data_IF_967835032224
#
_entry.id   IF_967835032224
#
_cell.length_a   1.000
_cell.length_b   1.000
_cell.length_c   1.000
_cell.angle_alpha   90.00
_cell.angle_beta   90.00
_cell.angle_gamma   90.00
#
_symmetry.space_group_name_H-M   'P 1'
#
loop_
_entity.id
_entity.type
_entity.pdbx_description
1 polymer ?
#
# COMPACT_ATOMS: atom_id res chain seq x y z
N UNK A 1 -37.64 43.53 -34.98
CA UNK A 1 -36.62 43.28 -34.63
C UNK A 1 -36.06 42.20 -35.89
N UNK A 2 -35.14 42.55 -36.52
CA UNK A 2 -34.68 41.39 -37.75
C UNK A 2 -33.30 40.39 -37.21
N UNK A 3 -34.05 39.54 -36.31
CA UNK A 3 -33.36 38.73 -35.72
C UNK A 3 -32.16 37.93 -37.25
N UNK A 4 -30.44 38.61 -37.13
CA UNK A 4 -29.82 38.33 -37.97
C UNK A 4 -29.37 36.41 -38.30
N UNK A 5 -29.75 36.13 -39.22
CA UNK A 5 -30.09 34.81 -39.15
C UNK A 5 -28.52 34.03 -39.76
N UNK A 6 -27.93 34.74 -40.05
CA UNK A 6 -26.16 34.36 -40.26
C UNK A 6 -25.11 34.35 -38.57
N UNK A 7 -25.89 35.13 -37.70
CA UNK A 7 -25.06 34.83 -36.51
C UNK A 7 -25.82 33.82 -36.25
N UNK A 8 -27.40 33.70 -35.90
CA UNK A 8 -27.51 32.36 -35.04
C UNK A 8 -26.92 31.43 -35.18
N UNK A 9 -27.05 31.07 -37.03
CA UNK A 9 -26.36 30.03 -37.33
C UNK A 9 -24.66 29.84 -36.97
N UNK A 10 -24.07 30.79 -36.43
CA UNK A 10 -22.70 30.66 -36.05
C UNK A 10 -22.55 30.34 -35.02
N UNK A 11 -23.32 30.88 -33.65
CA UNK A 11 -23.53 30.53 -32.60
C UNK A 11 -23.69 29.48 -32.63
N UNK A 12 -25.08 28.95 -32.60
CA UNK A 12 -25.38 27.41 -32.91
C UNK A 12 -24.25 26.55 -33.34
N UNK A 13 -23.37 26.78 -34.54
CA UNK A 13 -22.52 26.26 -35.11
C UNK A 13 -21.24 25.65 -33.97
N UNK A 14 -21.08 27.08 -33.30
CA UNK A 14 -19.72 27.54 -31.81
C UNK A 14 -20.35 25.87 -30.72
N UNK A 15 -21.18 26.18 -30.59
CA UNK A 15 -22.44 25.43 -29.34
C UNK A 15 -21.93 23.89 -29.87
N UNK A 16 -22.56 23.74 -30.85
CA UNK A 16 -22.27 22.08 -31.77
C UNK A 16 -20.86 21.74 -31.64
N UNK A 17 -20.34 22.44 -31.98
CA UNK A 17 -18.57 22.06 -31.29
C UNK A 17 -18.12 22.30 -30.30
N UNK A 18 -18.42 22.96 -29.33
CA UNK A 18 -18.19 22.85 -27.99
C UNK A 18 -18.37 21.31 -27.40
N UNK A 19 -19.87 21.14 -27.90
CA UNK A 19 -20.76 19.97 -26.98
C UNK A 19 -20.06 18.49 -27.60
N UNK A 20 -19.76 18.51 -28.85
CA UNK A 20 -19.39 17.28 -29.29
C UNK A 20 -17.55 17.60 -28.64
N UNK A 21 -17.05 17.97 -28.17
CA UNK A 21 -15.43 18.17 -27.45
C UNK A 21 -16.06 17.95 -26.27
N UNK A 22 -16.85 18.26 -25.63
CA UNK A 22 -17.47 17.95 -24.24
C UNK A 22 -17.51 16.31 -24.57
N UNK A 23 -18.61 15.92 -25.04
CA UNK A 23 -18.70 14.71 -25.30
C UNK A 23 -17.67 13.62 -25.89
N UNK A 24 -16.65 14.03 -26.46
CA UNK A 24 -15.35 13.34 -26.42
C UNK A 24 -14.50 13.42 -25.59
N UNK A 25 -14.86 14.22 -24.82
CA UNK A 25 -14.08 14.56 -23.43
C UNK A 25 -14.78 13.64 -22.16
N UNK A 26 -15.92 13.10 -22.35
CA UNK A 26 -16.70 12.47 -21.48
C UNK A 26 -16.17 10.74 -21.89
N UNK A 27 -16.41 10.95 -23.22
CA UNK A 27 -15.95 9.10 -23.65
C UNK A 27 -14.76 9.12 -23.39
N UNK A 28 -13.47 9.82 -23.75
CA UNK A 28 -12.26 9.51 -23.68
C UNK A 28 -12.13 9.05 -21.89
N UNK A 29 -12.65 9.97 -20.72
CA UNK A 29 -12.25 9.65 -19.41
C UNK A 29 -13.23 8.48 -19.06
N UNK A 30 -14.12 8.35 -19.61
CA UNK A 30 -14.98 7.08 -19.30
C UNK A 30 -14.18 5.48 -20.35
N UNK A 31 -13.60 6.00 -21.19
CA UNK A 31 -12.67 4.59 -21.89
C UNK A 31 -11.61 4.56 -20.97
N UNK A 32 -10.83 5.82 -20.23
CA UNK A 32 -9.94 5.42 -19.02
C UNK A 32 -10.23 4.99 -17.55
N UNK A 33 -11.34 4.76 -17.76
CA UNK A 33 -12.35 4.29 -16.35
C UNK A 33 -12.11 2.93 -16.55
N UNK A 34 -12.86 2.30 -17.83
CA UNK A 34 -12.87 1.24 -18.00
C UNK A 34 -11.45 0.43 -18.19
N UNK A 35 -10.87 1.22 -19.17
CA UNK A 35 -9.09 0.43 -19.72
C UNK A 35 -8.70 0.51 -17.33
N UNK A 36 -8.73 0.87 -17.06
CA UNK A 36 -7.82 1.04 -15.76
C UNK A 36 -8.28 0.01 -14.39
N UNK A 37 -10.14 -0.15 -14.42
CA UNK A 37 -10.70 -1.02 -13.91
C UNK A 37 -10.20 -2.64 -14.71
N UNK A 38 -10.04 -2.41 -15.79
CA UNK A 38 -10.21 -3.91 -16.79
C UNK A 38 -8.50 -4.45 -16.68
N UNK A 39 -7.49 -3.49 -16.57
CA UNK A 39 -6.25 -3.78 -16.11
C UNK A 39 -6.04 -4.00 -14.82
N UNK A 40 -6.69 -3.74 -13.75
CA UNK A 40 -6.20 -3.91 -12.22
C UNK A 40 -6.84 -5.46 -12.02
N UNK A 41 -8.02 -5.85 -12.69
CA UNK A 41 -8.67 -6.95 -12.16
C UNK A 41 -7.75 -8.50 -13.23
N UNK A 42 -6.71 -8.01 -13.92
CA UNK A 42 -6.13 -8.93 -14.75
C UNK A 42 -4.79 -8.81 -14.01
N UNK A 43 -4.27 -7.77 -13.25
CA UNK A 43 -3.23 -7.84 -13.05
C UNK A 43 -2.71 -8.84 -11.66
N UNK A 44 -3.56 -8.87 -10.74
CA UNK A 44 -3.96 -9.56 -10.22
C UNK A 44 -3.97 -11.14 -10.32
N UNK A 45 -4.68 -11.67 -11.19
CA UNK A 45 -4.99 -12.82 -11.43
C UNK A 45 -6.43 -13.24 -10.61
N UNK A 46 -6.88 -14.34 -10.67
CA UNK A 46 -7.95 -15.29 -9.80
C UNK A 46 -6.80 -16.00 -8.73
N UNK A 47 -5.84 -15.37 -8.30
CA UNK A 47 -5.37 -15.88 -7.15
C UNK A 47 -6.36 -15.66 -5.74
N UNK A 48 -6.10 -16.80 -5.02
CA UNK A 48 -6.99 -16.52 -3.99
C UNK A 48 -5.89 -16.65 -2.87
N UNK A 49 -5.82 -16.06 -1.54
CA UNK A 49 -4.98 -16.43 0.08
C UNK A 49 -4.33 -18.23 0.09
N UNK A 50 -3.17 -18.52 0.22
CA UNK A 50 -3.37 -19.87 0.47
C UNK A 50 -3.32 -20.05 2.21
N UNK A 51 -4.26 -19.50 3.15
CA UNK A 51 -4.46 -19.71 4.18
C UNK A 51 -4.98 -21.35 4.22
N UNK A 52 -3.98 -21.88 5.52
CA UNK A 52 -3.79 -23.04 5.53
C UNK A 52 -3.78 -23.19 7.47
N UNK A 53 -5.50 -23.52 7.90
CA UNK A 53 -5.02 -23.68 9.27
C UNK A 53 -4.15 -24.53 10.50
N UNK A 54 -3.47 -25.75 9.16
CA UNK A 54 -2.24 -26.82 9.96
C UNK A 54 -1.47 -25.88 10.09
N UNK A 55 -0.81 -24.60 9.68
CA UNK A 55 0.00 -23.81 9.73
C UNK A 55 -0.23 -23.07 11.20
N UNK A 56 -1.13 -22.88 11.81
CA UNK A 56 -1.43 -22.60 13.18
C UNK A 56 -1.48 -23.15 14.27
N UNK A 57 -1.17 -24.89 13.83
CA UNK A 57 -1.37 -26.05 14.80
C UNK A 57 0.21 -26.34 15.48
N UNK A 58 1.37 -25.94 14.51
CA UNK A 58 2.38 -26.39 15.06
C UNK A 58 3.48 -26.20 15.92
N UNK A 59 2.66 -25.21 17.09
CA UNK A 59 3.05 -24.68 18.31
C UNK A 59 2.72 -25.16 19.28
N UNK A 60 1.48 -26.01 19.50
CA UNK A 60 0.80 -26.68 20.88
C UNK A 60 0.71 -27.91 20.78
N UNK A 61 1.21 -29.09 21.09
CA UNK A 61 1.21 -29.92 21.68
C UNK A 61 0.71 -31.20 20.54
N UNK A 62 1.59 -32.37 19.80
CA UNK A 62 1.57 -33.75 18.96
C UNK A 62 -0.12 -33.98 19.04
N UNK A 63 -1.18 -33.44 18.28
CA UNK A 63 -2.39 -34.42 17.91
C UNK A 63 -2.44 -35.91 18.54
N UNK A 64 -3.06 -36.59 18.88
CA UNK A 64 -3.02 -37.69 19.58
C UNK A 64 -3.30 -38.52 17.90
N UNK A 65 -2.34 -39.52 17.49
CA UNK A 65 -2.20 -40.78 16.86
C UNK A 65 -3.72 -41.02 16.45
N UNK A 66 -3.98 -40.46 15.20
CA UNK A 66 -5.46 -41.42 15.06
C UNK A 66 -6.81 -40.78 14.48
N UNK A 67 -6.69 -39.46 14.37
CA UNK A 67 -7.78 -38.28 13.99
C UNK A 67 -7.52 -38.05 12.10
N UNK A 68 -8.40 -38.72 11.30
CA UNK A 68 -8.40 -38.20 10.52
C UNK A 68 -8.45 -36.83 10.10
N UNK A 69 -7.75 -36.24 9.53
CA UNK A 69 -8.60 -34.81 8.61
C UNK A 69 -9.94 -34.77 8.52
N UNK A 70 -10.34 -33.87 9.33
CA UNK A 70 -12.27 -34.10 8.75
C UNK A 70 -12.29 -33.74 7.16
N UNK A 71 -13.39 -34.34 7.13
CA UNK A 71 -13.94 -34.01 5.39
C UNK A 71 -14.34 -33.03 5.25
N UNK A 72 -14.11 -32.06 4.50
CA UNK A 72 -14.29 -30.80 4.27
C UNK A 72 -16.30 -31.19 4.17
N UNK A 73 -16.50 -30.20 5.35
CA UNK A 73 -18.45 -30.45 5.09
C UNK A 73 -18.80 -30.35 3.86
N UNK A 74 -19.73 -31.19 3.65
CA UNK A 74 -20.32 -31.13 2.03
C UNK A 74 -21.70 -29.81 2.37
N UNK A 75 -20.81 -28.73 2.62
CA UNK A 75 -21.74 -27.57 2.03
C UNK A 75 -21.95 -27.09 0.75
N UNK A 76 -22.81 -27.12 0.44
CA UNK A 76 -23.68 -26.96 -1.30
C UNK A 76 -22.93 -25.33 -1.42
N UNK A 77 -23.06 -24.62 -0.76
CA UNK A 77 -22.10 -23.15 -0.47
C UNK A 77 -20.55 -22.82 -0.50
N UNK A 78 -19.88 -23.81 -0.25
CA UNK A 78 -18.48 -23.71 -0.38
C UNK A 78 -17.94 -23.72 -2.08
N UNK A 79 -16.74 -22.17 -1.48
CA UNK A 79 -16.01 -21.95 -3.27
C UNK A 79 -14.26 -22.21 -2.68
N UNK A 80 -13.68 -21.95 -4.00
CA UNK A 80 -12.50 -22.39 -3.55
C UNK A 80 -11.64 -20.78 -2.82
N UNK A 81 -11.22 -21.07 -1.77
CA UNK A 81 -10.40 -19.93 -1.20
C UNK A 81 -11.57 -19.36 0.19
N UNK A 82 -12.32 -20.70 0.40
CA UNK A 82 -13.01 -20.21 1.68
C UNK A 82 -12.58 -21.17 2.63
N UNK A 83 -12.05 -20.45 3.91
CA UNK A 83 -11.65 -20.95 5.04
C UNK A 83 -13.02 -20.95 6.20
N UNK A 84 -12.75 -22.24 7.03
CA UNK A 84 -13.35 -21.89 8.63
C UNK A 84 -12.54 -21.49 9.22
N UNK A 85 -12.89 -20.62 10.41
CA UNK A 85 -11.98 -20.46 11.63
C UNK A 85 -12.94 -20.02 12.80
N UNK A 86 -12.49 -20.76 13.76
CA UNK A 86 -13.54 -20.75 14.92
C UNK A 86 -14.94 -21.29 14.84
N UNK A 87 -15.31 -22.21 13.75
CA UNK A 87 -16.21 -22.79 13.64
C UNK A 87 -17.43 -21.61 12.65
N UNK A 88 -16.61 -19.97 12.19
CA UNK A 88 -17.23 -19.34 11.24
C UNK A 88 -16.92 -19.49 9.56
N UNK A 89 -17.17 -19.20 8.77
CA UNK A 89 -17.43 -19.71 7.23
C UNK A 89 -17.17 -18.29 6.75
N UNK A 90 -15.65 -17.87 6.08
CA UNK A 90 -15.16 -17.10 5.74
C UNK A 90 -14.93 -17.24 4.14
N UNK A 91 -15.23 -16.01 3.51
CA UNK A 91 -14.87 -15.89 2.27
C UNK A 91 -14.20 -14.99 1.63
N UNK A 92 -12.77 -15.12 0.71
CA UNK A 92 -12.33 -13.77 0.46
C UNK A 92 -12.85 -13.44 -1.11
N UNK A 93 -12.75 -11.87 -0.54
CA UNK A 93 -13.10 -10.96 -1.40
C UNK A 93 -12.66 -10.59 -2.19
N UNK A 94 -12.70 -11.23 -3.54
CA UNK A 94 -11.97 -11.19 -4.85
C UNK A 94 -11.85 -9.68 -5.35
N UNK A 95 -12.47 -8.69 -5.16
CA UNK A 95 -13.18 -7.24 -5.60
C UNK A 95 -11.99 -6.57 -4.72
N UNK A 96 -11.85 -6.77 -3.55
CA UNK A 96 -10.75 -5.98 -2.89
C UNK A 96 -9.20 -5.30 -3.67
N UNK A 97 -9.18 -4.54 -3.85
CA UNK A 97 -7.63 -3.82 -4.04
C UNK A 97 -6.74 -3.90 -3.58
N UNK A 98 -5.16 -4.23 -3.39
CA UNK A 98 -4.26 -4.22 -2.21
C UNK A 98 -3.77 -3.56 -3.25
N UNK A 99 -2.28 -2.91 -2.73
CA UNK A 99 -1.37 -1.69 -3.37
C UNK A 99 -0.31 -2.03 -2.15
N UNK A 100 0.99 -2.34 -2.76
CA UNK A 100 1.95 -2.15 -1.98
C UNK A 100 3.19 -0.44 -2.19
N UNK A 101 2.60 -0.05 -0.99
CA UNK A 101 3.90 1.10 -0.73
C UNK A 101 4.99 1.00 -0.21
N UNK A 102 6.05 1.56 -0.61
CA UNK A 102 7.84 1.52 -0.29
C UNK A 102 8.09 2.52 0.40
N UNK A 103 8.57 3.31 1.33
CA UNK A 103 9.41 3.98 1.26
C UNK A 103 10.72 3.73 1.59
N UNK A 104 11.61 4.44 0.58
CA UNK A 104 12.66 4.17 0.64
C UNK A 104 14.08 5.08 1.25
N UNK A 105 14.79 4.41 1.76
CA UNK A 105 15.62 5.64 2.61
C UNK A 105 16.73 6.05 0.95
N UNK A 106 16.73 6.75 0.99
CA UNK A 106 17.15 7.80 -0.53
C UNK A 106 16.78 8.96 -0.66
N UNK A 107 17.50 10.02 -0.18
CA UNK A 107 16.84 11.12 -0.92
C UNK A 107 17.33 11.94 -2.12
N UNK A 108 17.77 10.94 -2.92
CA UNK A 108 18.14 11.71 -4.26
C UNK A 108 17.18 10.68 -5.29
N UNK A 109 16.74 11.27 -6.90
CA UNK A 109 16.08 10.78 -7.80
C UNK A 109 16.50 9.41 -8.21
N UNK A 110 15.61 8.53 -8.14
CA UNK A 110 15.55 7.32 -8.39
C UNK A 110 16.19 7.17 -9.74
N UNK A 111 17.77 6.08 -9.67
CA UNK A 111 18.64 6.04 -10.86
C UNK A 111 19.16 4.40 -10.71
N UNK A 112 18.00 3.43 -11.48
CA UNK A 112 18.18 1.95 -11.87
C UNK A 112 19.72 1.60 -11.67
N UNK A 113 20.16 0.82 -11.03
CA UNK A 113 21.78 0.17 -11.53
C UNK A 113 21.65 -1.21 -12.22
N UNK A 114 22.21 -0.69 -13.53
CA UNK A 114 22.04 -1.92 -14.84
C UNK A 114 22.73 -3.44 -14.42
N UNK A 115 23.79 -3.34 -13.61
CA UNK A 115 24.05 -4.05 -13.30
C UNK A 115 24.49 -4.46 -11.78
N UNK A 116 24.44 -5.72 -10.97
CA UNK A 116 24.44 -5.68 -9.75
C UNK A 116 22.89 -5.74 -8.58
N UNK A 117 23.27 -5.15 -7.64
CA UNK A 117 22.07 -4.44 -6.52
C UNK A 117 22.56 -3.08 -6.33
N UNK A 118 21.33 -2.55 -6.05
CA UNK A 118 21.26 -1.24 -5.43
C UNK A 118 21.79 -0.99 -3.98
N UNK A 119 21.25 -1.92 -2.92
CA UNK A 119 21.41 -1.89 -1.72
C UNK A 119 20.53 -0.56 -1.15
N UNK A 120 19.55 -0.16 -1.85
CA UNK A 120 18.93 0.79 -1.23
C UNK A 120 17.73 -0.12 -0.24
N UNK A 121 17.03 0.18 1.08
CA UNK A 121 16.52 -0.60 2.36
C UNK A 121 15.35 0.17 2.08
N UNK A 122 14.04 -0.79 1.96
CA UNK A 122 12.77 -0.03 2.20
C UNK A 122 12.40 0.47 3.72
N UNK A 123 12.65 1.64 4.30
CA UNK A 123 11.99 1.88 5.67
C UNK A 123 10.79 2.07 5.76
N UNK A 124 9.55 2.03 5.26
CA UNK A 124 8.31 2.12 5.53
C UNK A 124 8.04 1.29 4.36
N UNK A 125 6.75 -0.17 4.69
CA UNK A 125 6.37 -0.80 4.01
C UNK A 125 5.24 -0.64 4.82
N UNK A 126 3.61 -0.39 3.53
CA UNK A 126 2.54 -0.54 3.96
C UNK A 126 2.04 -1.22 2.82
N UNK A 127 0.62 -1.60 3.28
CA UNK A 127 -0.59 -2.16 2.16
C UNK A 127 -1.36 -1.39 2.40
N UNK A 128 -1.90 -1.10 1.15
CA UNK A 128 -3.33 0.14 0.98
C UNK A 128 -4.10 -0.96 0.20
N UNK A 129 -5.57 -1.13 1.27
CA UNK A 129 -6.15 -1.89 0.84
C UNK A 129 -7.55 -1.03 0.17
N UNK A 130 -8.43 -1.73 -0.30
CA UNK A 130 -9.88 -0.41 -0.97
C UNK A 130 -10.57 -1.77 -1.51
N UNK A 131 -11.26 -1.37 -0.13
CA UNK A 131 -12.83 -2.48 -0.36
C UNK A 131 -14.29 -1.67 -1.04
N UNK A 132 -13.63 -2.30 -2.49
CA UNK A 132 -15.01 -1.42 -3.28
C UNK A 132 -16.83 -1.74 -2.57
N UNK A 133 -16.79 -2.46 -1.76
CA UNK A 133 -18.50 -2.60 -1.66
C UNK A 133 -18.76 -1.92 -0.32
N UNK A 134 -17.68 -2.04 0.80
CA UNK A 134 -18.07 -1.07 1.95
C UNK A 134 -17.67 0.29 1.65
N UNK A 135 -16.36 1.10 0.66
CA UNK A 135 -16.08 2.07 0.45
C UNK A 135 -15.22 2.76 1.60
N UNK A 136 -14.66 1.53 2.06
CA UNK A 136 -13.64 1.69 2.94
C UNK A 136 -12.03 1.56 2.62
N UNK A 137 -11.50 2.32 3.25
CA UNK A 137 -10.08 2.08 2.89
C UNK A 137 -9.42 1.51 4.07
N UNK A 138 -8.39 0.74 4.09
CA UNK A 138 -7.32 0.51 5.52
C UNK A 138 -6.23 0.23 4.74
N UNK A 139 -5.30 0.79 5.81
CA UNK A 139 -3.56 0.30 5.70
C UNK A 139 -3.02 -0.70 6.59
N UNK A 140 -2.45 -1.70 6.24
CA UNK A 140 -1.43 -2.24 7.45
C UNK A 140 -0.22 -1.67 7.60
N UNK A 141 0.75 -1.22 8.27
CA UNK A 141 1.65 -1.34 8.27
C UNK A 141 2.69 -2.50 8.60
N UNK A 142 3.60 -2.86 8.18
CA UNK A 142 4.23 -4.05 8.24
C UNK A 142 6.08 -3.38 8.58
N UNK A 143 6.30 -3.74 9.80
CA UNK A 143 7.81 -3.59 10.70
C UNK A 143 8.62 -3.61 9.29
N UNK A 144 9.86 -3.10 9.06
CA UNK A 144 10.38 -2.83 8.51
C UNK A 144 11.99 -4.17 7.93
N UNK A 145 11.66 -4.50 9.71
CA UNK A 145 12.43 -5.57 10.58
C UNK A 145 12.10 -6.87 10.69
N UNK A 146 10.81 -7.25 10.27
CA UNK A 146 9.87 -8.18 10.12
C UNK A 146 10.53 -9.65 9.15
N UNK A 147 11.32 -10.61 10.08
CA UNK A 147 11.86 -12.13 9.97
C UNK A 147 10.99 -12.35 8.78
N UNK A 148 11.04 -12.73 7.47
CA UNK A 148 10.39 -13.65 6.72
C UNK A 148 11.49 -14.16 5.43
N UNK A 149 10.92 -15.00 4.96
CA UNK A 149 11.81 -15.61 3.20
C UNK A 149 11.95 -14.25 2.95
N UNK A 150 13.39 -14.26 2.55
CA UNK A 150 13.75 -13.38 1.32
C UNK A 150 14.94 -13.67 0.31
N UNK A 151 14.83 -13.41 -0.53
CA UNK A 151 15.36 -14.11 -1.53
C UNK A 151 17.36 -13.14 -2.27
N UNK A 152 18.13 -13.59 -1.64
CA UNK A 152 19.28 -13.53 -1.42
C UNK A 152 20.44 -12.94 -2.84
N UNK A 153 20.53 -12.01 -3.25
CA UNK A 153 21.75 -11.65 -4.41
C UNK A 153 23.02 -11.58 -4.29
N UNK A 154 23.93 -11.81 -4.89
CA UNK A 154 25.43 -11.33 -4.91
C UNK A 154 25.63 -9.57 -5.11
N UNK A 155 26.48 -9.18 -5.22
CA UNK A 155 27.01 -7.89 -5.71
C UNK A 155 26.88 -7.62 -7.30
N UNK A 156 26.65 -9.03 -8.12
CA UNK A 156 26.90 -8.91 -9.35
C UNK A 156 25.40 -9.24 -9.40
N UNK A 157 24.32 -9.26 -9.21
CA UNK A 157 22.96 -9.75 -9.03
C UNK A 157 22.48 -10.64 -9.35
N UNK A 158 23.15 -12.28 -9.11
CA UNK A 158 22.53 -13.24 -8.90
C UNK A 158 22.36 -14.04 -8.02
N UNK A 159 21.12 -14.29 -8.41
CA UNK A 159 20.31 -15.29 -6.99
C UNK A 159 21.45 -16.33 -6.29
N UNK A 160 21.39 -16.27 -4.98
CA UNK A 160 22.05 -16.94 -4.16
C UNK A 160 21.35 -18.08 -3.51
N UNK A 161 20.53 -17.40 -2.53
CA UNK A 161 19.23 -18.47 -1.89
C UNK A 161 18.43 -17.55 -1.65
N UNK A 162 17.26 -18.28 -1.08
CA UNK A 162 16.67 -17.79 -0.29
C UNK A 162 16.33 -18.38 1.40
N UNK A 163 16.64 -17.25 2.30
CA UNK A 163 16.89 -16.99 3.47
C UNK A 163 16.41 -16.29 4.44
N UNK A 164 15.96 -16.76 5.64
CA UNK A 164 14.90 -16.17 6.78
C UNK A 164 15.60 -14.64 6.90
N UNK A 165 15.53 -13.13 7.03
CA UNK A 165 15.83 -11.89 7.06
C UNK A 165 15.10 -10.88 7.20
N UNK A 166 15.27 -9.78 7.62
CA UNK A 166 14.94 -8.44 7.91
C UNK A 166 13.95 -8.33 6.29
N UNK A 167 12.64 -8.24 5.94
CA UNK A 167 11.63 -7.57 4.71
C UNK A 167 12.40 -6.25 4.19
N UNK A 168 12.77 -5.65 4.61
CA UNK A 168 13.39 -4.26 4.40
C UNK A 168 14.84 -4.70 3.59
N UNK A 169 15.58 -5.66 3.80
CA UNK A 169 16.49 -5.97 2.51
C UNK A 169 16.23 -6.66 1.14
N UNK A 170 14.87 -6.77 1.22
CA UNK A 170 15.11 -7.43 0.02
C UNK A 170 14.64 -6.61 -1.39
N UNK A 171 13.83 -4.97 -1.11
CA UNK A 171 14.57 -4.04 -2.22
C UNK A 171 15.93 -3.97 -2.36
N UNK A 172 16.65 -3.90 -1.56
CA UNK A 172 18.25 -3.57 -1.89
C UNK A 172 18.88 -4.72 -2.53
N UNK A 173 18.12 -5.86 -2.76
CA UNK A 173 18.86 -7.26 -3.46
C UNK A 173 18.51 -6.80 -4.95
N UNK A 174 17.44 -5.28 -5.14
CA UNK A 174 16.98 -6.02 -6.83
C UNK A 174 18.35 -4.10 -7.51
N UNK A 175 17.52 -3.85 -8.37
CA UNK A 175 18.15 -2.25 -9.29
C UNK A 175 17.91 -1.58 -8.70
N UNK A 176 16.93 -1.07 -7.74
CA UNK A 176 16.67 0.22 -6.74
C UNK A 176 15.51 0.71 -7.91
N UNK A 177 14.64 0.06 -8.32
CA UNK A 177 13.41 0.43 -9.57
C UNK A 177 12.95 -0.88 -9.32
N UNK A 178 12.58 -1.13 -11.03
CA UNK A 178 10.89 -1.90 -10.80
C UNK A 178 11.11 -3.35 -10.04
N UNK A 179 13.05 -4.06 -10.41
CA UNK A 179 13.32 -5.45 -10.14
C UNK A 179 13.20 -5.19 -8.72
N UNK A 180 13.19 -4.49 -7.68
CA UNK A 180 13.65 -3.98 -6.46
C UNK A 180 12.11 -4.20 -5.59
N UNK A 181 11.41 -3.29 -6.66
CA UNK A 181 10.10 -3.68 -6.09
C UNK A 181 9.43 -4.57 -6.03
N UNK A 182 9.28 -5.43 -7.22
CA UNK A 182 8.70 -6.60 -7.79
C UNK A 182 8.95 -7.70 -6.44
N UNK A 183 10.64 -7.89 -6.67
CA UNK A 183 10.81 -9.12 -5.12
C UNK A 183 10.47 -8.43 -4.16
N UNK A 184 10.18 -6.70 -3.71
CA UNK A 184 9.16 -6.54 -2.65
C UNK A 184 8.27 -7.36 -2.44
N UNK A 185 7.08 -6.79 -3.29
CA UNK A 185 5.71 -7.35 -3.74
C UNK A 185 6.12 -8.81 -4.07
N UNK A 186 6.49 -9.61 -3.88
CA UNK A 186 6.93 -11.22 -4.07
C UNK A 186 6.76 -11.46 -2.34
N UNK A 187 8.02 -11.21 -1.54
CA UNK A 187 8.16 -11.29 -0.45
C UNK A 187 7.00 -11.02 0.58
N UNK A 188 6.60 -9.45 0.16
CA UNK A 188 5.02 -9.24 1.22
C UNK A 188 4.23 -9.85 0.69
N UNK A 189 3.88 -10.66 -0.57
CA UNK A 189 2.81 -11.51 -1.26
C UNK A 189 2.86 -12.74 -0.12
N UNK A 190 3.86 -13.34 -0.25
CA UNK A 190 4.45 -14.43 0.73
C UNK A 190 4.11 -14.61 1.89
N UNK A 191 4.66 -13.77 2.59
CA UNK A 191 4.03 -12.96 4.01
C UNK A 191 2.81 -12.96 4.45
N UNK A 192 1.77 -12.59 3.38
CA UNK A 192 0.46 -13.03 3.58
C UNK A 192 -0.23 -14.15 3.07
N UNK A 193 0.38 -14.86 2.89
CA UNK A 193 -0.17 -16.35 2.41
C UNK A 193 -0.39 -16.22 0.94
N UNK A 194 0.79 -15.86 0.40
CA UNK A 194 0.26 -15.57 -1.24
C UNK A 194 -0.91 -14.47 -1.84
N UNK A 195 -1.01 -13.84 -0.40
CA UNK A 195 -2.13 -12.37 -0.86
C UNK A 195 -2.16 -11.72 -2.13
N UNK A 196 -2.94 -11.80 -2.79
CA UNK A 196 -2.86 -10.79 -4.48
C UNK A 196 -2.60 -9.44 -4.37
N UNK A 197 -1.35 -8.88 -4.91
CA UNK A 197 -1.59 -7.50 -4.77
C UNK A 197 -1.31 -7.34 -5.96
N UNK A 198 -2.21 -5.74 -6.38
CA UNK A 198 -2.59 -5.22 -7.50
C UNK A 198 -1.40 -4.48 -8.14
N UNK A 199 -0.64 -4.12 -7.45
CA UNK A 199 0.64 -2.77 -7.73
C UNK A 199 1.25 -2.49 -6.84
N UNK A 200 2.46 -1.64 -7.16
CA UNK A 200 3.25 -1.03 -6.05
C UNK A 200 3.64 0.20 -6.23
N UNK A 201 3.90 1.32 -5.25
CA UNK A 201 4.53 1.89 -5.69
C UNK A 201 5.74 2.53 -4.21
N UNK A 202 6.83 2.48 -5.64
CA UNK A 202 7.68 2.72 -3.93
C UNK A 202 8.47 4.57 -4.28
N UNK A 203 8.53 4.90 -3.33
CA UNK A 203 9.10 6.50 -2.98
C UNK A 203 9.91 6.92 -2.53
N UNK A 204 11.24 7.18 -3.13
CA UNK A 204 12.70 7.47 -2.64
C UNK A 204 12.48 9.29 -1.12
N UNK A 205 12.27 8.89 -0.10
CA UNK A 205 12.38 9.80 0.62
C UNK A 205 12.37 11.44 0.69
N UNK A 206 13.48 11.33 -0.51
CA UNK A 206 13.51 13.11 -1.35
C UNK A 206 12.02 13.58 -1.59
N UNK A 207 11.16 12.93 -1.96
CA UNK A 207 9.55 13.13 -2.27
C UNK A 207 9.10 13.68 -1.24
N UNK A 208 9.26 12.73 0.10
CA UNK A 208 8.20 13.45 1.15
C UNK A 208 7.90 14.93 1.25
N UNK A 209 8.69 15.97 1.22
CA UNK A 209 8.69 17.21 1.27
C UNK A 209 7.69 17.73 0.07
N UNK A 210 7.49 16.90 -1.53
CA UNK A 210 6.87 17.24 -2.44
C UNK A 210 5.32 17.03 -2.49
N UNK A 211 5.46 15.53 -1.64
CA UNK A 211 4.44 15.07 -1.24
C UNK A 211 3.65 15.63 -0.27
N UNK A 212 3.78 16.46 0.83
CA UNK A 212 3.47 16.96 1.73
C UNK A 212 2.91 18.66 1.47
N UNK A 213 3.60 18.77 0.98
CA UNK A 213 3.40 20.48 0.40
C UNK A 213 2.36 20.59 -1.20
N UNK A 214 2.27 19.08 -1.61
CA UNK A 214 1.31 19.65 -2.48
C UNK A 214 -0.10 19.08 -1.99
N UNK A 215 -0.56 18.77 -0.82
CA UNK A 215 -1.65 18.80 0.18
C UNK A 215 -1.79 20.38 0.97
N UNK A 216 -0.57 20.78 1.10
CA UNK A 216 -0.64 22.04 1.72
C UNK A 216 -0.21 21.84 2.77
N UNK A 217 0.39 20.73 3.56
CA UNK A 217 0.63 20.49 4.58
C UNK A 217 0.18 19.84 5.40
N UNK A 218 0.44 18.76 6.13
CA UNK A 218 0.09 18.23 7.31
C UNK A 218 -0.17 18.36 8.55
N UNK A 219 -0.78 19.06 9.34
CA UNK A 219 -1.29 19.39 10.74
C UNK A 219 -1.25 17.94 11.74
N UNK A 220 -0.51 18.09 12.74
CA UNK A 220 -0.61 17.02 13.67
C UNK A 220 -0.15 17.54 15.36
N UNK A 221 -0.31 16.78 16.13
CA UNK A 221 0.32 16.72 17.49
C UNK A 221 1.45 15.74 17.88
N UNK A 222 2.55 16.42 17.70
CA UNK A 222 3.94 15.71 18.01
C UNK A 222 4.05 14.28 18.96
N UNK A 223 4.40 12.90 18.62
CA UNK A 223 4.58 12.17 19.63
C UNK A 223 5.49 12.41 20.17
N UNK A 224 6.80 12.50 20.03
CA UNK A 224 8.32 12.48 20.73
C UNK A 224 8.84 14.40 20.16
N UNK A 225 9.81 14.20 20.61
CA UNK A 225 10.96 14.71 20.18
C UNK A 225 11.31 13.99 19.20
N UNK A 226 11.63 15.38 18.39
CA UNK A 226 12.24 15.02 16.83
C UNK A 226 13.94 15.65 16.85
N UNK A 227 14.52 14.35 16.70
CA UNK A 227 15.83 14.74 16.95
C UNK A 227 16.01 15.45 15.84
N UNK A 228 17.55 16.38 15.91
CA UNK A 228 17.91 17.36 14.49
C UNK A 228 17.12 18.46 14.35
N UNK A 229 15.64 19.06 14.98
CA UNK A 229 14.64 19.48 15.07
C UNK A 229 14.13 20.21 16.11
N UNK A 230 13.30 21.32 15.74
CA UNK A 230 12.74 22.08 17.06
C UNK A 230 11.38 21.41 17.42
N UNK A 231 11.20 20.24 16.80
CA UNK A 231 9.53 19.61 16.96
C UNK A 231 9.70 18.79 18.17
N UNK A 232 8.95 18.79 19.25
CA UNK A 232 8.73 19.22 20.31
C UNK A 232 7.16 18.03 21.06
N UNK A 233 8.01 16.86 21.75
CA UNK A 233 6.47 15.84 22.04
C UNK A 233 5.54 17.15 22.33
N UNK A 234 4.03 16.99 22.40
CA UNK A 234 2.74 17.57 22.27
C UNK A 234 2.75 18.91 21.43
N UNK A 235 3.81 19.30 20.99
CA UNK A 235 3.46 20.76 19.94
C UNK A 235 2.57 20.51 18.63
N UNK A 236 1.55 21.07 18.49
CA UNK A 236 0.71 21.65 17.60
C UNK A 236 1.61 21.75 16.26
N UNK A 237 1.50 21.03 15.46
CA UNK A 237 2.12 21.30 13.65
C UNK A 237 1.88 21.19 13.00
N UNK A 238 2.27 22.18 12.08
CA UNK A 238 2.23 22.01 10.53
C UNK A 238 3.39 21.77 9.78
N UNK A 239 2.96 20.51 9.35
CA UNK A 239 4.53 20.09 8.98
C UNK A 239 4.31 19.89 7.48
N UNK A 240 5.63 21.09 7.33
CA UNK A 240 6.47 21.74 5.86
C UNK A 240 7.65 21.60 5.18
N UNK A 241 7.46 20.84 3.79
CA UNK A 241 9.07 20.85 3.45
C UNK A 241 9.87 19.92 4.14
N UNK A 242 11.23 20.03 4.57
CA UNK A 242 11.95 19.21 5.14
C UNK A 242 11.21 18.81 6.51
N UNK A 243 10.73 19.86 6.83
CA UNK A 243 10.01 19.14 8.98
C UNK A 243 8.94 17.86 8.26
N UNK A 244 8.57 17.23 7.47
CA UNK A 244 7.51 16.49 7.05
C UNK A 244 8.83 14.89 6.79
N UNK A 245 9.90 15.22 6.17
CA UNK A 245 11.02 14.45 6.08
C UNK A 245 11.60 14.01 7.29
N UNK A 246 12.11 15.21 8.14
CA UNK A 246 12.73 15.10 9.57
C UNK A 246 11.88 13.80 10.51
N UNK A 247 10.37 14.77 10.46
CA UNK A 247 9.04 13.84 11.42
C UNK A 247 8.95 12.31 10.82
N UNK A 248 9.11 11.87 9.67
CA UNK A 248 9.09 10.72 9.73
C UNK A 248 10.11 9.56 9.74
N UNK A 249 11.59 10.12 9.23
CA UNK A 249 12.70 9.55 9.00
C UNK A 249 13.89 9.02 10.41
N UNK A 250 13.56 10.92 11.37
CA UNK A 250 14.94 10.69 12.17
C UNK A 250 14.29 9.93 13.42
N UNK A 251 15.35 9.79 13.72
CA UNK A 251 15.32 9.02 14.86
C UNK A 251 16.55 8.43 15.99
N UNK A 252 16.39 8.75 17.13
CA UNK A 252 17.71 8.43 18.40
C UNK A 252 17.71 6.70 17.89
N UNK A 253 19.00 6.26 17.24
CA UNK A 253 19.22 5.26 17.35
C UNK A 253 19.65 4.11 18.65
N UNK A 254 20.19 5.38 19.29
CA UNK A 254 20.64 4.68 20.62
C UNK A 254 19.64 4.43 21.85
N UNK A 255 18.12 4.83 21.37
CA UNK A 255 16.79 4.33 22.37
C UNK A 255 16.45 3.15 21.88
N UNK A 256 16.38 2.30 23.01
CA UNK A 256 15.82 1.26 22.17
C UNK A 256 14.41 1.49 21.70
N UNK A 257 13.76 0.61 20.81
CA UNK A 257 12.04 0.73 20.77
C UNK A 257 12.20 1.69 19.91
N UNK A 258 13.23 2.10 19.08
CA UNK A 258 12.57 3.70 17.69
C UNK A 258 12.52 3.25 16.78
N UNK A 259 12.65 2.03 16.38
CA UNK A 259 12.20 1.62 15.19
C UNK A 259 10.56 1.30 15.06
N UNK A 260 10.26 1.35 16.35
CA UNK A 260 8.16 0.91 16.70
C UNK A 260 8.09 2.36 16.73
N UNK A 261 8.68 3.77 17.42
CA UNK A 261 8.10 4.56 17.65
C UNK A 261 7.88 5.69 16.36
N UNK A 262 8.85 5.27 15.15
CA UNK A 262 8.71 5.64 13.87
C UNK A 262 7.62 5.39 13.47
N UNK A 263 7.54 3.79 13.54
CA UNK A 263 6.48 3.60 12.79
C UNK A 263 5.44 4.09 13.05
N UNK A 264 4.88 4.37 14.69
CA UNK A 264 3.75 4.88 14.73
C UNK A 264 3.66 6.75 14.73
N UNK A 265 4.63 7.35 14.45
CA UNK A 265 4.92 8.40 13.63
C UNK A 265 4.53 8.68 12.02
N UNK A 266 4.90 7.36 11.79
CA UNK A 266 4.41 6.97 9.88
C UNK A 266 3.34 6.80 9.88
N UNK A 267 2.76 6.05 10.97
CA UNK A 267 1.45 5.74 10.99
C UNK A 267 0.29 7.32 10.78
N UNK A 268 0.82 7.69 12.43
CA UNK A 268 -0.20 9.08 12.47
C UNK A 268 -0.10 10.07 11.52
N UNK A 269 1.13 10.48 10.70
CA UNK A 269 1.68 11.31 9.82
C UNK A 269 0.71 10.90 8.08
N UNK A 270 0.12 9.16 7.88
CA UNK A 270 -0.40 8.44 7.29
C UNK A 270 -1.63 9.03 6.89
N UNK A 271 -2.34 8.92 8.63
CA UNK A 271 -3.90 9.02 8.93
C UNK A 271 -4.24 10.51 8.77
N UNK A 272 -3.24 11.63 9.31
CA UNK A 272 -3.61 13.09 8.79
C UNK A 272 -3.48 13.51 7.47
N UNK A 273 -2.38 12.72 6.45
CA UNK A 273 -2.37 12.81 5.45
C UNK A 273 -3.29 12.17 4.74
N UNK A 274 -3.87 11.35 4.33
CA UNK A 274 -5.17 10.78 4.06
C UNK A 274 -6.15 11.62 4.41
N UNK A 275 -6.60 11.65 5.43
CA UNK A 275 -7.43 12.71 5.76
C UNK A 275 -7.73 14.02 4.55
N UNK A 276 -5.96 15.05 4.74
CA UNK A 276 -6.31 16.26 4.01
C UNK A 276 -6.40 15.73 2.62
N UNK A 277 -5.67 14.36 2.26
CA UNK A 277 -5.19 14.52 0.72
C UNK A 277 -6.86 14.28 -0.28
N UNK A 278 -8.10 13.56 0.85
CA UNK A 278 -9.05 13.15 0.52
C UNK A 278 -9.75 14.35 -0.04
N UNK A 279 -9.59 15.14 1.10
CA UNK A 279 -10.50 16.38 1.09
C UNK A 279 -9.59 17.20 -0.65
N UNK A 280 -8.62 17.20 -0.54
CA UNK A 280 -7.89 17.80 -1.44
C UNK A 280 -8.36 16.77 -3.26
N UNK A 281 -8.63 15.71 -3.21
CA UNK A 281 -8.83 14.71 -4.01
C UNK A 281 -10.37 15.47 -4.39
N UNK A 282 -11.38 15.50 -3.63
CA UNK A 282 -12.63 16.16 -3.69
C UNK A 282 -12.63 17.14 -4.41
N UNK A 283 -11.60 18.45 -3.77
CA UNK A 283 -11.88 19.92 -4.85
C UNK A 283 -11.35 19.59 -6.12
N UNK A 284 -10.00 18.62 -6.29
CA UNK A 284 -9.28 18.27 -7.71
C UNK A 284 -8.94 16.85 -7.96
N UNK A 285 -9.81 16.58 -8.79
CA UNK A 285 -9.49 15.04 -9.39
C UNK A 285 -8.82 14.85 -9.79
N UNK A 286 -8.30 15.61 -10.53
CA UNK A 286 -6.67 15.47 -11.17
C UNK A 286 -5.01 15.69 -10.13
N UNK A 287 -5.15 15.88 -9.04
CA UNK A 287 -4.65 15.69 -8.09
C UNK A 287 -4.14 14.81 -8.24
N UNK A 288 -3.99 13.40 -8.42
CA UNK A 288 -3.22 11.90 -8.55
C UNK A 288 -2.29 11.98 -9.38
N UNK A 289 -2.86 12.42 -10.74
CA UNK A 289 -2.61 12.69 -11.97
C UNK A 289 -1.16 14.19 -11.72
N UNK A 290 -1.32 14.65 -11.20
CA UNK A 290 -0.62 15.92 -10.88
C UNK A 290 0.77 15.59 -9.88
N UNK A 291 0.44 14.77 -9.14
CA UNK A 291 1.47 14.29 -8.19
C UNK A 291 2.01 13.39 -9.17
N UNK A 292 1.74 12.38 -9.70
CA UNK A 292 2.62 11.14 -10.49
C UNK A 292 3.51 12.19 -11.03
N UNK A 293 2.63 13.16 -12.12
CA UNK A 293 4.13 13.66 -12.96
C UNK A 293 5.13 14.60 -12.22
N UNK A 294 4.71 15.08 -10.87
CA UNK A 294 5.98 15.77 -9.72
C UNK A 294 6.47 14.59 -9.33
N UNK A 295 6.41 13.69 -9.03
CA UNK A 295 6.94 12.78 -8.07
C UNK A 295 7.90 11.73 -9.26
N UNK A 296 7.47 11.41 -10.67
CA UNK A 296 8.11 10.66 -11.27
C UNK A 296 9.31 10.26 -11.33
N UNK A 297 10.49 10.90 -11.18
CA UNK A 297 11.62 11.20 -10.67
C UNK A 297 12.53 10.60 -9.33
N UNK A 298 11.23 10.41 -8.24
CA UNK A 298 11.06 9.87 -7.17
C UNK A 298 10.59 8.76 -6.82
N UNK A 299 9.93 8.15 -7.94
CA UNK A 299 8.97 7.03 -7.56
C UNK A 299 9.16 6.19 -8.60
N UNK A 300 8.99 4.38 -8.15
CA UNK A 300 9.05 3.59 -9.06
C UNK A 300 7.23 3.06 -8.75
N UNK A 301 6.93 2.64 -10.31
CA UNK A 301 5.39 2.31 -10.10
C UNK A 301 4.95 1.16 -11.18
N UNK A 302 4.44 0.39 -11.36
CA UNK A 302 3.66 -0.61 -12.03
C UNK A 302 2.11 -0.35 -12.52
N UNK A 303 1.78 0.82 -11.61
CA UNK A 303 0.25 1.24 -12.03
C UNK A 303 0.66 2.18 -12.88
N UNK A 304 -0.43 2.53 -13.85
CA UNK A 304 -0.42 3.00 -15.05
C UNK A 304 -1.37 4.16 -15.22
N UNK A 305 -1.25 5.33 -15.52
CA UNK A 305 -2.09 6.57 -15.89
C UNK A 305 -3.83 6.41 -15.59
N UNK A 306 -3.80 5.10 -16.56
CA UNK A 306 -5.34 4.85 -16.55
C UNK A 306 -5.84 4.51 -14.99
N UNK A 307 -5.36 3.33 -14.52
CA UNK A 307 -5.10 2.93 -13.51
C UNK A 307 -5.25 3.91 -12.57
N UNK A 308 -4.33 4.81 -12.11
CA UNK A 308 -4.42 6.20 -11.17
C UNK A 308 -5.67 6.54 -11.56
N UNK A 309 -5.85 7.14 -12.67
CA UNK A 309 -7.04 7.58 -12.81
C UNK A 309 -8.41 7.26 -12.56
N UNK A 310 -8.64 5.71 -12.74
CA UNK A 310 -9.71 4.92 -12.32
C UNK A 310 -9.69 5.02 -10.64
N UNK A 311 -8.39 4.81 -9.79
CA UNK A 311 -8.46 4.68 -8.47
C UNK A 311 -8.77 6.20 -7.80
N UNK A 312 -8.81 7.24 -8.54
CA UNK A 312 -8.97 9.00 -8.02
C UNK A 312 -10.53 8.74 -8.41
N UNK A 313 -10.68 8.59 -9.26
CA UNK A 313 -12.55 8.50 -9.42
C UNK A 313 -12.92 7.60 -7.91
N UNK A 314 -12.59 6.67 -7.91
CA UNK A 314 -13.14 5.64 -6.45
C UNK A 314 -12.78 6.33 -5.59
N UNK A 315 -11.29 6.45 -4.98
CA UNK A 315 -10.97 7.27 -4.21
C UNK A 315 -11.74 8.41 -3.36
N UNK A 316 -12.23 9.28 -4.40
CA UNK A 316 -13.26 10.24 -3.97
C UNK A 316 -14.48 9.53 -3.07
N UNK A 317 -14.76 8.13 -3.54
CA UNK A 317 -15.84 8.10 -2.68
C UNK A 317 -15.60 7.10 -1.50
N UNK A 318 -14.50 6.93 -1.28
CA UNK A 318 -14.10 5.79 0.26
C UNK A 318 -14.15 6.71 1.21
N UNK A 319 -13.90 5.94 2.38
CA UNK A 319 -13.81 6.70 3.89
C UNK A 319 -12.47 6.11 4.46
N UNK A 320 -11.97 6.88 4.89
CA UNK A 320 -10.79 6.26 5.52
C UNK A 320 -10.78 6.75 7.20
N UNK A 321 -10.93 5.56 8.13
CA UNK A 321 -10.83 6.03 9.57
C UNK A 321 -9.42 5.61 9.94
N UNK A 322 -9.59 5.98 11.22
CA UNK A 322 -7.73 5.64 11.39
C UNK A 322 -7.78 4.45 12.30
N UNK A 323 -9.16 3.76 12.92
CA UNK A 323 -9.39 2.38 13.57
C UNK A 323 -9.08 1.73 11.86
N UNK A 324 -9.10 1.73 10.87
CA UNK A 324 -8.72 0.73 9.79
C UNK A 324 -7.27 1.28 9.61
N UNK A 325 -6.27 1.31 10.67
CA UNK A 325 -4.61 1.43 10.15
C UNK A 325 -4.05 0.09 11.36
N UNK A 326 -4.22 -0.64 10.84
CA UNK A 326 -2.96 -1.73 11.24
C UNK A 326 -2.06 -1.80 11.27
N UNK A 327 -1.79 -2.84 12.34
CA UNK A 327 -0.18 -3.19 12.23
C UNK A 327 0.33 -4.12 12.57
N UNK A 328 1.30 -5.20 12.17
CA UNK A 328 1.49 -6.84 12.56
C UNK A 328 1.36 -6.55 13.77
N UNK A 329 1.07 -7.74 14.94
CA UNK A 329 1.29 -7.57 16.05
C UNK A 329 2.64 -9.15 15.76
N UNK A 330 3.28 -8.99 16.93
CA UNK A 330 4.91 -9.95 17.14
C UNK A 330 5.56 -9.21 18.36
N UNK A 331 6.80 -9.72 18.11
CA UNK A 331 7.41 -9.72 19.24
C UNK A 331 8.94 -9.50 18.72
N UNK A 332 9.58 -8.16 19.48
CA UNK A 332 11.17 -7.69 19.13
C UNK A 332 11.72 -8.68 19.64
N UNK A 333 12.97 -9.15 19.20
CA UNK A 333 14.06 -9.96 19.24
C UNK A 333 15.01 -9.05 19.18
N UNK A 334 16.16 -8.88 20.16
CA UNK A 334 17.60 -8.09 19.71
C UNK A 334 18.38 -9.49 19.17
N UNK A 335 18.66 -9.80 17.78
CA UNK A 335 19.58 -10.36 17.45
C UNK A 335 21.01 -9.88 17.34
N UNK A 336 21.79 -10.72 16.52
CA UNK A 336 23.22 -10.57 16.72
C UNK A 336 23.82 -9.10 16.59
N UNK A 337 23.14 -8.11 15.61
CA UNK A 337 23.63 -7.12 15.54
C UNK A 337 22.16 -5.86 15.39
N UNK A 338 21.58 -6.35 15.22
CA UNK A 338 20.06 -5.43 14.55
C UNK A 338 18.52 -6.44 15.45
N UNK A 339 17.80 -5.47 15.90
CA UNK A 339 16.56 -5.63 15.65
C UNK A 339 15.78 -6.59 14.63
N UNK A 340 15.07 -7.47 15.63
CA UNK A 340 14.17 -8.55 14.62
C UNK A 340 12.56 -8.40 15.07
N UNK A 341 11.76 -8.58 14.13
CA UNK A 341 10.58 -8.50 14.28
C UNK A 341 10.16 -10.04 14.14
N UNK A 342 9.82 -10.97 14.79
CA UNK A 342 8.31 -11.82 14.56
C UNK A 342 7.02 -12.02 15.03
N UNK A 343 6.23 -12.32 13.73
CA UNK A 343 4.96 -12.22 13.57
C UNK A 343 4.25 -13.12 14.25
N UNK A 344 3.20 -12.85 15.52
CA UNK A 344 2.26 -13.69 15.59
C UNK A 344 1.44 -13.66 14.47
N UNK A 345 1.70 -14.82 14.37
CA UNK A 345 1.12 -15.96 13.55
C UNK A 345 -0.61 -16.16 13.09
N UNK A 346 -1.23 -16.25 14.27
CA UNK A 346 -2.29 -16.15 15.16
C UNK A 346 -3.50 -14.96 14.85
N UNK A 347 -2.56 -13.81 14.87
CA UNK A 347 -2.76 -12.22 15.25
C UNK A 347 -2.90 -11.98 13.80
N UNK A 348 -1.59 -12.11 12.57
CA UNK A 348 -1.75 -12.33 11.29
C UNK A 348 -3.18 -12.76 10.45
N UNK A 349 -3.41 -13.83 10.87
CA UNK A 349 -4.47 -15.31 10.25
C UNK A 349 -5.52 -14.62 10.23
N UNK A 350 -5.99 -13.50 11.70
CA UNK A 350 -7.15 -12.85 12.18
C UNK A 350 -7.03 -11.46 11.18
N UNK A 351 -5.82 -10.69 11.31
CA UNK A 351 -6.18 -9.29 10.45
C UNK A 351 -6.61 -9.61 9.01
N UNK A 352 -6.50 -11.04 8.50
CA UNK A 352 -6.06 -11.08 6.81
C UNK A 352 -7.90 -11.55 7.15
N UNK A 353 -8.38 -12.76 7.84
CA UNK A 353 -9.81 -12.64 7.87
C UNK A 353 -10.60 -11.47 8.24
N UNK A 354 -10.13 -10.24 8.89
CA UNK A 354 -10.95 -9.11 9.22
C UNK A 354 -10.89 -8.38 8.09
N UNK A 355 -9.67 -8.20 7.16
CA UNK A 355 -9.27 -7.28 6.24
C UNK A 355 -9.88 -7.80 4.79
N UNK A 356 -10.39 -8.74 4.66
CA UNK A 356 -9.74 -9.33 3.26
C UNK A 356 -10.35 -10.60 2.88
N UNK A 357 -11.30 -10.70 3.86
CA UNK A 357 -12.63 -12.05 3.97
C UNK A 357 -14.03 -11.43 4.31
N UNK A 358 -14.87 -11.85 4.15
CA UNK A 358 -16.54 -11.67 4.44
C UNK A 358 -17.11 -13.04 4.74
N UNK A 359 -17.78 -12.81 6.01
CA UNK A 359 -18.63 -13.59 7.25
C UNK A 359 -19.81 -14.22 5.84
N UNK A 360 -19.77 -15.93 5.71
CA UNK A 360 -20.59 -16.59 4.74
C UNK A 360 -21.75 -16.70 6.09
N UNK A 361 -22.73 -15.97 5.52
CA UNK A 361 -24.16 -16.47 6.53
C UNK A 361 -24.44 -17.70 5.91
N UNK A 362 -25.10 -18.61 6.77
CA UNK A 362 -25.54 -20.51 6.75
C UNK A 362 -26.78 -20.31 6.44
#
# INVERSE_FOLDING_TARGET
>A
MKVNVKVYRAVAKTLLGILILIMVGILAFVGLQISGRSRLNREAGSAVPELNLSDLSDKTEEPPVGETVPAQPEDDNWQEGDVRYQGVHYRYNEDILTFLFLGIDKMTEVKPVKNGIDGGQSDAIFLLVLNPHSKEMSVIGIPRDTMTDIDVYDKEGFFQKTALGQLTLQHGYGDGATVSCERSMKAVAKLFYNLPIHGYCSVNMGAIPLLNDAVGGVELVALEDVIYTKIKKGDTILLKGMDAYYYLHNRDTKSPESAGRRLERQKQYLTAYAAVALEALKSDITLPVTLYNKLSKYMVTDISLDEISYLAVQAAGYHFDSENMYSLEGEVVMGDRYEEFYIDETALYELILKVFYEEVED
#
